data_IF_725372298747
#
_entry.id   IF_725372298747
#
_cell.length_a   1.000
_cell.length_b   1.000
_cell.length_c   1.000
_cell.angle_alpha   90.00
_cell.angle_beta   90.00
_cell.angle_gamma   90.00
#
_symmetry.space_group_name_H-M   'P 1'
#
loop_
_entity.id
_entity.type
_entity.pdbx_description
1 polymer ?
#
# COMPACT_ATOMS: atom_id res chain seq x y z
N UNK A 1 -3.27 21.19 8.42
CA UNK A 1 -2.00 20.48 7.55
C UNK A 1 -2.78 19.56 7.03
N UNK A 2 -1.46 19.53 5.48
CA UNK A 2 -2.03 18.43 5.24
C UNK A 2 -0.87 17.55 4.87
N UNK A 3 -1.07 15.86 5.14
CA UNK A 3 0.05 15.04 5.21
C UNK A 3 0.96 15.31 4.10
N UNK A 4 2.20 15.35 3.85
CA UNK A 4 2.82 14.71 2.26
C UNK A 4 2.21 13.62 2.15
N UNK A 5 2.52 13.06 0.95
CA UNK A 5 2.12 12.05 0.19
C UNK A 5 3.32 11.21 0.89
N UNK A 6 4.51 11.04 1.06
CA UNK A 6 5.95 10.40 1.17
C UNK A 6 5.59 9.92 2.95
N UNK A 7 4.76 11.09 3.77
CA UNK A 7 4.78 10.67 5.15
C UNK A 7 3.66 9.31 5.54
N UNK A 8 2.54 9.22 4.19
CA UNK A 8 1.57 8.40 4.37
C UNK A 8 2.80 7.01 3.85
N UNK A 9 3.57 7.34 2.88
CA UNK A 9 3.96 6.29 2.33
C UNK A 9 4.88 5.36 3.61
N UNK A 10 5.60 6.00 4.33
CA UNK A 10 6.54 5.69 5.40
C UNK A 10 5.47 5.31 6.37
N UNK A 11 4.47 5.64 6.55
CA UNK A 11 3.47 4.78 7.89
C UNK A 11 2.98 3.43 7.22
N UNK A 12 3.04 3.69 6.00
CA UNK A 12 2.21 2.46 5.74
C UNK A 12 4.00 0.93 5.49
N UNK A 13 4.82 1.40 4.98
CA UNK A 13 6.19 0.76 5.30
C UNK A 13 6.18 0.49 6.37
N UNK A 14 5.99 1.59 7.83
CA UNK A 14 6.25 0.93 9.17
C UNK A 14 5.19 -0.03 9.48
N UNK A 15 3.89 0.24 8.95
CA UNK A 15 2.86 -0.88 9.59
C UNK A 15 2.92 -2.55 9.16
N UNK A 16 3.78 -2.11 7.59
CA UNK A 16 3.44 -3.45 6.70
C UNK A 16 5.18 -4.00 6.23
N UNK A 17 5.78 -3.47 7.64
CA UNK A 17 7.51 -3.65 7.23
C UNK A 17 7.80 -5.03 7.36
N UNK A 18 8.27 -5.74 6.09
CA UNK A 18 8.47 -7.31 5.91
C UNK A 18 7.42 -8.08 5.62
N UNK A 19 6.14 -7.91 5.46
CA UNK A 19 5.31 -8.15 5.11
C UNK A 19 5.30 -8.36 3.46
N UNK A 20 4.72 -9.94 3.00
CA UNK A 20 4.77 -10.09 1.53
C UNK A 20 3.74 -10.36 1.22
N UNK A 21 2.93 -10.17 -0.07
CA UNK A 21 1.71 -10.24 -1.08
C UNK A 21 0.83 -9.87 -0.14
N UNK A 22 0.94 -8.66 0.57
CA UNK A 22 -0.48 -7.76 1.04
C UNK A 22 -1.33 -7.25 0.31
N UNK A 23 -2.45 -7.79 -0.08
CA UNK A 23 -3.66 -7.16 -0.70
C UNK A 23 -3.70 -5.81 -0.86
N UNK A 24 -3.68 -5.53 -1.87
CA UNK A 24 -3.83 -3.93 -1.86
C UNK A 24 -4.77 -2.88 -1.07
N UNK A 25 -6.11 -3.98 -1.49
CA UNK A 25 -7.45 -3.50 -0.53
C UNK A 25 -6.84 -3.31 0.95
N UNK A 26 -6.26 -4.77 1.52
CA UNK A 26 -5.87 -4.28 2.95
C UNK A 26 -5.38 -3.14 3.49
N UNK A 27 -4.49 -2.63 2.34
CA UNK A 27 -3.20 -1.88 2.74
C UNK A 27 -4.08 -0.08 2.59
N UNK A 28 -4.99 -0.25 1.59
CA UNK A 28 -5.86 1.29 1.53
C UNK A 28 -7.29 1.17 2.99
N UNK A 29 -7.22 -0.14 3.25
CA UNK A 29 -8.28 -0.26 4.34
C UNK A 29 -7.63 0.31 5.68
N UNK A 30 -6.48 0.39 6.09
CA UNK A 30 -5.71 0.79 6.98
C UNK A 30 -5.79 2.22 7.17
N UNK A 31 -5.91 2.75 6.13
CA UNK A 31 -5.82 4.17 5.96
C UNK A 31 -7.55 4.82 5.89
N UNK A 32 -8.06 3.65 4.75
CA UNK A 32 -9.62 4.15 4.94
C UNK A 32 -10.04 4.31 6.62
N UNK A 33 -10.01 3.71 7.55
CA UNK A 33 -10.03 4.35 8.88
C UNK A 33 -9.29 5.16 9.60
N UNK A 34 -8.35 5.91 9.24
CA UNK A 34 -7.65 6.90 9.32
C UNK A 34 -8.17 8.27 9.33
N UNK A 35 -9.20 9.17 9.92
CA UNK A 35 -10.14 10.27 9.53
C UNK A 35 -8.61 11.25 8.97
N UNK A 36 -7.43 11.34 9.41
CA UNK A 36 -6.36 12.38 8.92
C UNK A 36 -5.96 12.44 7.33
N UNK A 37 -6.12 11.19 6.33
CA UNK A 37 -5.62 10.47 5.50
C UNK A 37 -6.63 11.09 4.42
N UNK A 38 -6.24 11.33 3.54
CA UNK A 38 -6.95 11.58 1.87
C UNK A 38 -7.55 10.37 1.76
N UNK A 39 -8.75 10.40 1.24
CA UNK A 39 -9.61 9.23 1.00
C UNK A 39 -9.32 8.55 -0.47
N UNK A 40 -8.69 9.69 -1.58
CA UNK A 40 -9.10 8.99 -2.87
C UNK A 40 -7.71 10.08 -3.46
N UNK A 41 -7.29 9.69 -4.94
CA UNK A 41 -6.67 10.45 -5.42
C UNK A 41 -4.94 10.43 -5.63
N UNK A 42 -4.54 10.02 -4.17
CA UNK A 42 -3.55 10.25 -3.84
C UNK A 42 -2.18 8.71 -4.11
N UNK A 43 -3.67 7.58 -4.13
CA UNK A 43 -3.26 6.02 -3.79
C UNK A 43 -2.15 5.83 -5.15
N UNK A 44 -2.27 6.53 -6.47
CA UNK A 44 -0.93 6.06 -7.49
C UNK A 44 0.58 6.89 -6.88
N UNK A 45 0.29 8.17 -6.21
CA UNK A 45 2.02 8.47 -5.74
C UNK A 45 1.85 7.97 -4.81
N UNK A 46 1.08 7.09 -3.46
CA UNK A 46 1.36 6.41 -2.78
C UNK A 46 2.47 5.10 -2.81
N UNK A 47 1.39 4.14 -4.24
CA UNK A 47 2.41 3.18 -4.29
C UNK A 47 3.65 3.73 -5.29
N UNK A 48 3.67 4.89 -5.97
CA UNK A 48 5.13 5.27 -6.42
C UNK A 48 6.03 5.54 -5.22
N UNK A 49 6.00 6.16 -4.44
CA UNK A 49 6.46 6.45 -3.26
C UNK A 49 7.41 5.18 -2.45
N UNK A 50 6.18 4.26 -2.11
CA UNK A 50 6.44 3.08 -1.92
C UNK A 50 7.67 1.84 -2.75
N UNK A 51 7.34 1.91 -3.66
CA UNK A 51 8.43 1.30 -4.97
C UNK A 51 9.35 2.45 -4.85
N UNK A 52 10.02 3.29 -5.20
CA UNK A 52 10.41 4.09 -5.55
C UNK A 52 11.36 4.49 -4.73
N UNK A 53 11.09 4.77 -3.29
CA UNK A 53 11.82 5.18 -2.11
C UNK A 53 12.10 3.96 -0.66
N UNK A 54 11.05 3.65 -0.89
CA UNK A 54 11.25 2.06 -0.17
C UNK A 54 11.05 0.69 -0.88
N UNK A 55 11.58 0.53 -1.69
CA UNK A 55 11.70 -0.82 -2.46
C UNK A 55 10.58 -1.79 -2.02
N UNK A 56 9.63 -1.56 -2.18
CA UNK A 56 8.14 -2.15 -1.95
C UNK A 56 7.68 -2.58 -3.61
N UNK A 57 7.18 -3.80 -3.94
CA UNK A 57 7.10 -4.18 -4.95
C UNK A 57 5.45 -4.73 -4.96
N UNK A 58 5.15 -4.26 -6.32
CA UNK A 58 4.18 -4.66 -6.58
C UNK A 58 3.51 -5.85 -7.67
N UNK A 59 2.73 -6.27 -7.44
CA UNK A 59 2.10 -8.00 -8.35
C UNK A 59 1.06 -7.89 -8.88
N UNK A 60 0.76 -8.58 -9.82
CA UNK A 60 -0.89 -9.23 -10.06
C UNK A 60 -0.66 -10.62 -9.48
N UNK A 61 -1.36 -11.26 -8.71
CA UNK A 61 -1.55 -12.77 -8.58
C UNK A 61 -2.26 -13.01 -8.72
N UNK A 62 -3.10 -14.32 -9.11
CA UNK A 62 -4.23 -15.03 -9.15
C UNK A 62 -4.62 -15.64 -7.72
N UNK A 63 -5.69 -15.33 -6.63
CA UNK A 63 -6.09 -15.82 -5.93
C UNK A 63 -6.54 -17.19 -6.17
N UNK A 64 -6.06 -18.34 -5.30
CA UNK A 64 -6.45 -19.83 -5.64
C UNK A 64 -7.64 -19.95 -5.14
N UNK A 65 -8.34 -19.23 -4.35
CA UNK A 65 -9.73 -18.97 -3.90
C UNK A 65 -10.75 -18.84 -5.09
N UNK A 66 -10.57 -17.58 -5.39
CA UNK A 66 -11.21 -17.34 -6.61
C UNK A 66 -11.29 -17.29 -7.58
N UNK A 67 -9.90 -17.55 -8.05
CA UNK A 67 -9.98 -17.67 -9.32
C UNK A 67 -9.41 -16.13 -9.75
N UNK A 68 -9.49 -15.27 -9.11
CA UNK A 68 -9.21 -13.94 -9.96
C UNK A 68 -8.18 -12.91 -9.47
N UNK A 69 -7.64 -12.47 -10.49
CA UNK A 69 -6.46 -11.87 -10.11
C UNK A 69 -6.62 -10.51 -9.15
N UNK A 70 -5.69 -10.09 -8.59
CA UNK A 70 -5.65 -9.18 -7.45
C UNK A 70 -4.09 -9.02 -7.61
N UNK A 71 -4.59 -7.45 -7.40
CA UNK A 71 -2.97 -6.65 -7.27
C UNK A 71 -2.41 -6.67 -5.53
N UNK A 72 -0.89 -7.35 -5.04
CA UNK A 72 -0.39 -7.48 -3.71
C UNK A 72 0.95 -6.37 -4.38
N UNK A 73 1.47 -5.95 -2.75
CA UNK A 73 2.26 -5.11 -2.57
C UNK A 73 3.16 -6.26 -1.41
N UNK A 74 4.51 -6.89 -1.61
CA UNK A 74 5.11 -6.98 -0.74
C UNK A 74 6.23 -5.82 -0.26
N UNK A 75 6.68 -5.63 0.79
CA UNK A 75 6.80 -4.84 1.54
C UNK A 75 8.39 -4.92 2.48
N UNK A 76 9.72 -4.21 1.66
CA UNK A 76 11.12 -4.57 2.27
C UNK A 76 10.48 -4.21 3.92
N UNK A 77 11.58 -4.82 4.77
CA UNK A 77 12.35 -5.27 5.92
C UNK A 77 13.00 -4.03 6.40
#
# INVERSE_FOLDING_TARGET
>A
SCLHVIDIAKYLQHSFRGRKQVPLDEMWELLDNHPIFPSEGFRNEVKSDLTDFFGAKIEQIVNPDTGKKEMVISFSS
#
